data_IF_551658436648
#
_entry.id   IF_551658436648
#
_cell.length_a   1.000
_cell.length_b   1.000
_cell.length_c   1.000
_cell.angle_alpha   90.00
_cell.angle_beta   90.00
_cell.angle_gamma   90.00
#
_symmetry.space_group_name_H-M   'P 1'
#
loop_
_entity.id
_entity.type
_entity.pdbx_description
1 polymer ?
#
# COMPACT_ATOMS: atom_id res chain seq x y z
N UNK A 1 3.80 5.53 -14.83
CA UNK A 1 4.58 5.83 -13.72
C UNK A 1 3.58 7.18 -13.06
N UNK A 2 3.50 8.24 -13.38
CA UNK A 2 2.79 9.32 -13.32
C UNK A 2 1.38 8.70 -12.86
N UNK A 3 0.46 7.19 -13.89
CA UNK A 3 -0.70 7.10 -13.17
C UNK A 3 -0.65 6.67 -12.05
N UNK A 4 0.12 5.82 -11.47
CA UNK A 4 0.55 5.09 -10.22
C UNK A 4 0.79 6.29 -8.98
N UNK A 5 1.46 7.21 -9.03
CA UNK A 5 1.91 8.43 -8.53
C UNK A 5 -0.06 9.20 -8.39
N UNK A 6 -0.28 9.55 -9.44
CA UNK A 6 -1.78 10.07 -9.42
C UNK A 6 -2.83 9.47 -8.64
N UNK A 7 -2.66 8.02 -8.74
CA UNK A 7 -3.90 7.20 -7.84
C UNK A 7 -3.07 7.56 -6.03
N UNK A 8 -1.60 7.09 -6.27
CA UNK A 8 -1.40 7.01 -4.55
C UNK A 8 -1.58 8.74 -3.78
N UNK A 9 -1.35 9.84 -4.81
CA UNK A 9 -1.96 11.09 -3.96
C UNK A 9 -3.25 11.10 -3.48
N UNK A 10 -4.45 10.72 -3.81
CA UNK A 10 -5.76 10.66 -3.41
C UNK A 10 -5.81 9.73 -2.80
N UNK A 11 -5.18 9.08 -2.41
CA UNK A 11 -5.43 7.78 -1.69
C UNK A 11 -5.29 8.01 -0.30
N UNK A 12 -6.56 7.52 0.40
CA UNK A 12 -6.33 8.25 1.71
C UNK A 12 -6.91 9.92 2.26
N UNK A 13 -6.38 10.50 1.02
CA UNK A 13 -7.41 11.33 0.86
C UNK A 13 -8.80 11.61 0.80
N UNK A 14 -8.90 10.65 -0.77
CA UNK A 14 -10.41 10.28 -1.25
C UNK A 14 -11.01 9.60 -0.44
N UNK A 15 -10.46 8.40 -0.10
CA UNK A 15 -11.17 7.11 0.75
C UNK A 15 -12.17 7.42 1.24
N UNK A 16 -12.30 8.70 1.97
CA UNK A 16 -13.41 8.60 2.96
C UNK A 16 -14.40 9.98 2.62
N UNK A 17 -15.39 9.96 1.59
CA UNK A 17 -15.84 10.72 1.32
C UNK A 17 -17.20 10.68 2.52
N UNK A 18 -16.96 10.67 3.63
CA UNK A 18 -17.79 10.77 4.34
C UNK A 18 -18.08 12.11 4.55
N UNK A 19 -19.77 12.23 4.94
CA UNK A 19 -20.70 13.33 4.88
C UNK A 19 -19.75 14.60 5.88
N UNK A 20 -19.71 15.71 5.01
CA UNK A 20 -18.53 16.55 5.79
C UNK A 20 -19.27 17.06 7.41
N UNK A 21 -20.77 16.95 7.85
CA UNK A 21 -21.11 16.48 9.51
C UNK A 21 -20.68 15.73 9.88
N UNK A 22 -20.13 14.49 9.74
CA UNK A 22 -20.18 13.45 11.09
C UNK A 22 -18.89 13.86 11.95
N UNK A 23 -19.02 13.93 12.54
CA UNK A 23 -17.76 14.37 14.02
C UNK A 23 -16.60 13.93 13.40
N UNK A 24 -16.49 12.29 13.52
CA UNK A 24 -15.01 11.57 12.70
C UNK A 24 -14.56 12.37 11.94
N UNK A 25 -15.35 12.85 10.85
CA UNK A 25 -14.53 13.52 9.59
C UNK A 25 -14.77 14.95 9.84
N UNK A 26 -14.29 15.48 10.59
CA UNK A 26 -14.31 16.68 10.98
C UNK A 26 -12.53 17.02 10.30
N UNK A 27 -11.69 15.96 10.36
CA UNK A 27 -10.50 16.63 10.00
C UNK A 27 -10.12 15.09 8.96
N UNK A 28 -9.47 15.58 7.58
CA UNK A 28 -8.96 14.88 6.77
C UNK A 28 -7.83 13.79 7.73
N UNK A 29 -8.08 12.49 7.16
CA UNK A 29 -6.42 11.56 7.59
C UNK A 29 -5.64 10.75 6.75
N UNK A 30 -4.88 11.75 5.76
CA UNK A 30 -4.35 11.44 4.51
C UNK A 30 -3.24 10.59 5.27
N UNK A 31 -2.93 9.94 4.72
CA UNK A 31 -1.12 9.07 4.93
C UNK A 31 0.42 10.56 4.32
N UNK A 32 1.55 9.93 4.82
CA UNK A 32 2.28 10.29 3.82
C UNK A 32 2.54 11.85 4.12
N UNK A 33 2.21 12.45 5.57
CA UNK A 33 2.31 13.62 6.08
C UNK A 33 3.25 14.33 6.53
N UNK A 34 3.79 15.70 5.87
CA UNK A 34 4.63 15.75 6.19
C UNK A 34 4.76 17.35 6.94
N UNK A 35 4.35 17.64 8.65
CA UNK A 35 4.09 18.36 9.32
C UNK A 35 5.14 19.61 9.39
N UNK A 36 4.50 20.86 9.67
CA UNK A 36 5.31 21.94 10.01
C UNK A 36 5.92 21.37 10.90
N UNK A 37 7.36 22.08 11.33
CA UNK A 37 8.24 21.63 12.46
C UNK A 37 7.70 21.84 13.99
N UNK A 38 7.26 22.88 14.13
CA UNK A 38 6.44 23.33 15.38
C UNK A 38 5.18 23.02 15.60
N UNK A 39 4.35 21.98 15.05
CA UNK A 39 4.04 20.88 15.22
C UNK A 39 4.28 19.58 15.85
N UNK A 40 5.29 19.13 14.60
CA UNK A 40 6.09 17.95 14.64
C UNK A 40 6.83 18.01 16.35
N UNK A 41 7.55 18.55 16.37
CA UNK A 41 8.57 18.71 17.80
C UNK A 41 7.51 18.16 19.04
N UNK A 42 8.53 17.47 19.62
CA UNK A 42 7.81 15.90 21.06
C UNK A 42 6.99 15.44 20.28
N UNK A 43 6.42 15.35 19.37
CA UNK A 43 5.45 14.20 18.74
C UNK A 43 6.04 13.25 18.40
N UNK A 44 6.31 11.96 18.66
CA UNK A 44 7.18 10.40 18.72
C UNK A 44 6.33 10.07 17.11
N UNK A 45 4.82 10.31 16.52
CA UNK A 45 4.34 9.45 15.57
C UNK A 45 4.04 10.96 14.27
N UNK A 46 4.79 11.76 14.45
CA UNK A 46 4.44 13.05 13.66
C UNK A 46 6.04 13.61 13.00
N UNK A 47 6.28 13.48 11.47
CA UNK A 47 7.36 13.87 11.18
C UNK A 47 7.19 15.04 10.53
N UNK A 48 8.38 16.21 10.79
CA UNK A 48 8.35 17.15 9.61
C UNK A 48 9.38 17.16 8.43
N UNK A 49 9.97 16.21 8.49
CA UNK A 49 10.74 15.52 7.12
C UNK A 49 10.34 14.00 6.52
N UNK A 50 10.73 13.43 5.35
CA UNK A 50 10.77 12.58 4.69
C UNK A 50 12.08 12.33 4.12
N UNK A 51 12.78 11.25 4.80
CA UNK A 51 14.28 10.55 4.02
C UNK A 51 13.72 9.41 3.26
N UNK A 52 13.94 9.13 1.68
CA UNK A 52 13.58 8.36 1.28
C UNK A 52 15.38 7.60 1.05
N UNK A 53 15.26 6.01 1.52
CA UNK A 53 17.42 6.07 1.45
C UNK A 53 16.75 4.65 0.78
N UNK A 54 17.78 4.11 -0.19
CA UNK A 54 17.85 3.17 -1.12
C UNK A 54 19.18 2.95 -2.11
N UNK A 55 19.83 1.96 -2.28
CA UNK A 55 20.43 1.71 -2.56
C UNK A 55 20.78 1.53 -4.10
N UNK A 56 21.79 2.07 -5.16
CA UNK A 56 21.81 1.95 -6.72
C UNK A 56 23.41 1.44 -7.02
N UNK A 57 23.10 0.14 -8.13
CA UNK A 57 24.47 0.02 -8.84
C UNK A 57 24.43 0.63 -10.28
N UNK A 58 25.51 0.18 -10.41
CA UNK A 58 26.19 1.30 -12.19
C UNK A 58 26.46 2.14 -11.78
N UNK A 59 27.02 2.92 -12.50
CA UNK A 59 27.04 4.38 -13.27
C UNK A 59 25.82 5.55 -13.31
N UNK A 60 26.28 6.36 -13.86
CA UNK A 60 25.08 6.97 -14.27
C UNK A 60 24.81 8.55 -12.84
N UNK A 61 23.82 9.34 -13.95
CA UNK A 61 22.92 10.12 -12.72
C UNK A 61 21.72 9.75 -12.29
N UNK A 62 21.73 10.33 -10.97
CA UNK A 62 20.55 9.98 -10.47
C UNK A 62 19.71 11.21 -10.27
N UNK A 63 18.22 11.03 -10.65
CA UNK A 63 17.77 12.53 -10.51
C UNK A 63 16.41 11.97 -9.20
N UNK A 64 15.99 13.09 -8.86
CA UNK A 64 14.58 13.09 -8.24
C UNK A 64 13.38 14.44 -8.12
N UNK A 65 12.09 13.54 -8.45
CA UNK A 65 10.99 14.80 -8.14
C UNK A 65 10.17 14.18 -6.80
N UNK A 66 9.62 14.93 -6.62
CA UNK A 66 7.88 14.89 -5.33
C UNK A 66 7.23 15.21 -5.43
N UNK A 67 6.23 14.41 -5.59
CA UNK A 67 4.91 14.64 -5.47
C UNK A 67 4.09 14.49 -4.19
N UNK A 68 2.97 15.58 -3.90
CA UNK A 68 2.54 15.47 -2.39
C UNK A 68 1.27 16.81 -3.06
N UNK A 69 -0.04 16.75 -2.22
CA UNK A 69 -0.69 17.62 -1.86
C UNK A 69 -0.64 18.53 -1.28
N UNK A 70 -0.97 19.63 -1.54
CA UNK A 70 -0.82 21.24 -0.74
C UNK A 70 -2.61 21.71 -0.01
N UNK A 71 -2.92 21.47 0.71
CA UNK A 71 -4.41 22.21 0.97
C UNK A 71 -4.42 23.41 0.55
N UNK A 72 -5.95 23.74 -0.14
CA UNK A 72 -6.18 24.81 -0.81
C UNK A 72 -7.75 25.83 0.02
N UNK A 73 -7.23 25.87 1.63
CA UNK A 73 -7.91 26.65 2.64
C UNK A 73 -9.71 26.54 2.55
N UNK A 74 -10.31 25.38 1.72
CA UNK A 74 -11.32 25.03 2.24
C UNK A 74 -11.06 23.48 2.25
N UNK A 75 -11.72 22.92 3.54
CA UNK A 75 -11.99 22.14 3.97
C UNK A 75 -12.03 20.72 2.85
N UNK A 76 -11.63 19.74 3.10
CA UNK A 76 -10.78 18.64 1.83
C UNK A 76 -10.94 19.27 0.56
N UNK A 77 -10.20 20.13 -0.02
CA UNK A 77 -9.94 20.75 -1.07
C UNK A 77 -8.03 20.37 -0.81
N UNK A 78 -7.37 19.60 -1.72
CA UNK A 78 -6.01 19.99 -1.80
C UNK A 78 -5.79 20.26 -3.56
N UNK A 79 -4.23 20.83 -3.63
CA UNK A 79 -3.74 20.65 -5.03
C UNK A 79 -2.75 19.82 -4.95
N UNK A 80 -2.61 19.03 -6.16
CA UNK A 80 -1.30 18.66 -6.40
C UNK A 80 0.29 19.21 -6.88
N UNK A 81 0.98 19.03 -6.69
CA UNK A 81 2.40 19.67 -6.88
C UNK A 81 3.25 18.85 -7.02
N UNK A 82 4.27 19.02 -7.61
CA UNK A 82 5.62 18.50 -7.71
C UNK A 82 6.58 19.27 -7.92
N UNK A 83 7.80 18.77 -7.41
CA UNK A 83 8.97 19.24 -7.34
C UNK A 83 10.14 18.69 -7.76
N UNK A 84 11.15 19.23 -8.90
CA UNK A 84 11.96 18.50 -8.81
C UNK A 84 13.83 18.71 -8.44
N UNK A 85 14.55 17.92 -8.32
CA UNK A 85 15.47 18.27 -7.92
C UNK A 85 15.95 18.42 -6.65
N UNK A 86 16.81 19.38 -6.36
CA UNK A 86 17.06 20.01 -4.69
C UNK A 86 17.08 21.35 -4.55
N UNK A 87 16.55 21.87 -3.64
CA UNK A 87 16.10 23.45 -3.30
C UNK A 87 15.33 23.55 -2.68
N UNK A 88 15.39 24.67 -2.35
CA UNK A 88 14.08 25.48 -1.47
C UNK A 88 13.04 25.97 -2.55
N UNK A 89 11.71 25.96 -2.28
CA UNK A 89 10.51 26.19 -2.99
C UNK A 89 9.46 26.69 -2.15
N UNK A 90 8.52 27.49 -2.67
CA UNK A 90 7.59 27.91 -2.51
C UNK A 90 6.46 27.20 -3.25
N UNK A 91 5.61 26.16 -2.54
CA UNK A 91 4.48 25.28 -3.21
C UNK A 91 2.98 25.68 -2.24
N UNK A 92 2.35 26.42 -3.19
CA UNK A 92 1.57 26.50 -2.52
C UNK A 92 0.97 27.45 -1.52
N UNK A 93 2.22 28.02 -1.10
CA UNK A 93 2.42 28.98 -0.08
C UNK A 93 3.09 28.50 1.30
N UNK A 94 3.43 26.94 0.83
CA UNK A 94 4.17 26.11 1.94
C UNK A 94 5.68 25.75 1.13
N UNK A 95 6.46 26.38 2.51
CA UNK A 95 8.09 26.30 2.25
C UNK A 95 8.53 25.27 2.28
N UNK A 96 9.06 24.36 1.23
CA UNK A 96 9.59 23.12 1.00
C UNK A 96 10.93 23.37 0.76
N UNK A 97 11.80 22.29 1.68
CA UNK A 97 12.88 22.28 1.15
C UNK A 97 13.45 20.56 0.52
N UNK A 98 14.21 20.52 -0.68
CA UNK A 98 14.74 18.92 -1.06
C UNK A 98 16.25 19.11 -0.96
N UNK A 99 16.58 17.98 -1.00
CA UNK A 99 17.91 17.07 -0.88
C UNK A 99 17.92 16.14 -1.25
N UNK A 100 18.79 16.27 -2.48
CA UNK A 100 19.19 14.91 -3.28
C UNK A 100 21.19 14.60 -2.80
N UNK A 101 21.50 13.70 -2.36
CA UNK A 101 22.51 12.77 -1.76
C UNK A 101 22.76 11.55 -2.14
N UNK A 102 23.94 11.38 -3.16
CA UNK A 102 24.80 10.17 -4.05
C UNK A 102 26.02 9.95 -3.36
N UNK A 103 25.83 9.14 -2.46
CA UNK A 103 27.38 8.87 -1.37
C UNK A 103 27.74 7.88 -2.39
N UNK A 104 28.84 7.70 -2.90
CA UNK A 104 29.85 6.35 -3.20
C UNK A 104 30.42 5.53 -1.77
N UNK A 105 30.06 3.92 -2.30
CA UNK A 105 30.13 3.06 -0.96
C UNK A 105 31.12 1.91 -2.20
N UNK A 106 32.04 1.37 -1.46
CA UNK A 106 32.46 -0.28 -1.64
C UNK A 106 32.09 -0.78 -2.79
N UNK A 107 32.89 -1.47 -3.69
CA UNK A 107 31.61 -2.60 -4.59
C UNK A 107 30.99 -2.12 -5.97
N UNK A 108 31.46 -0.42 -6.43
CA UNK A 108 30.26 -0.12 -7.45
C UNK A 108 28.90 0.26 -6.49
N UNK A 109 28.35 0.36 -5.88
CA UNK A 109 27.23 0.82 -5.18
C UNK A 109 27.31 2.42 -4.39
N UNK A 110 25.92 2.77 -4.43
CA UNK A 110 26.00 3.90 -4.51
C UNK A 110 24.87 3.93 -2.96
N UNK A 111 24.83 4.96 -2.15
CA UNK A 111 24.01 5.03 -1.16
C UNK A 111 22.81 6.30 -1.72
N UNK A 112 21.91 6.35 -1.72
CA UNK A 112 20.96 7.67 -2.41
C UNK A 112 20.10 7.78 -1.56
N UNK A 113 20.01 9.16 -1.07
CA UNK A 113 19.18 9.84 0.00
C UNK A 113 18.79 10.87 -0.80
N UNK A 114 17.34 10.94 -0.75
CA UNK A 114 16.28 12.13 -0.88
C UNK A 114 15.48 12.17 0.44
N UNK A 115 15.86 13.81 0.64
CA UNK A 115 15.12 13.74 1.85
C UNK A 115 13.95 15.19 1.48
N UNK A 116 12.79 15.87 1.69
CA UNK A 116 11.88 16.44 1.84
C UNK A 116 11.48 17.23 2.96
N UNK A 117 11.65 18.28 3.47
CA UNK A 117 11.34 18.95 4.87
C UNK A 117 10.43 19.94 4.40
N UNK A 118 9.85 20.21 5.38
CA UNK A 118 8.46 21.22 5.41
C UNK A 118 9.14 22.10 6.40
N UNK A 119 9.53 23.30 5.79
CA UNK A 119 9.73 24.42 6.53
C UNK A 119 9.40 25.83 6.63
N UNK A 120 7.38 25.32 6.73
CA UNK A 120 6.47 25.99 6.77
C UNK A 120 6.20 26.80 8.37
N UNK A 121 6.45 27.86 7.82
CA UNK A 121 6.71 28.80 9.72
C UNK A 121 4.94 28.77 10.39
N UNK A 122 5.04 28.08 11.71
CA UNK A 122 3.43 27.80 11.97
C UNK A 122 3.63 28.43 13.79
N UNK A 123 2.21 28.93 13.87
CA UNK A 123 2.21 29.16 15.54
C UNK A 123 2.75 28.03 16.22
N UNK A 124 2.75 28.34 17.66
CA UNK A 124 2.94 26.92 17.99
C UNK A 124 1.65 26.81 19.21
N UNK A 125 0.83 25.57 19.50
CA UNK A 125 0.05 25.22 20.08
C UNK A 125 -1.01 25.32 18.79
N UNK A 126 -0.97 25.03 17.70
CA UNK A 126 -1.79 24.18 16.65
C UNK A 126 -2.87 23.26 17.10
N UNK A 127 -3.68 23.02 16.67
CA UNK A 127 -4.64 21.59 16.58
C UNK A 127 -3.86 20.90 15.08
N UNK A 128 -4.55 19.41 15.25
CA UNK A 128 -4.39 18.90 14.30
C UNK A 128 -4.72 19.27 13.05
N UNK A 129 -5.76 19.56 12.89
CA UNK A 129 -6.31 20.74 11.75
C UNK A 129 -5.60 21.58 10.98
N UNK A 130 -5.35 22.61 11.89
CA UNK A 130 -4.07 23.91 11.62
C UNK A 130 -3.39 23.67 11.04
N UNK A 131 -2.45 22.44 11.47
CA UNK A 131 -1.29 21.73 11.26
C UNK A 131 -1.60 21.05 9.88
N UNK A 132 -2.77 20.13 9.26
CA UNK A 132 -2.75 19.80 8.61
C UNK A 132 -2.45 20.81 7.49
N UNK A 133 -3.56 21.71 7.68
CA UNK A 133 -3.62 22.83 6.39
C UNK A 133 -2.11 23.63 6.28
N UNK A 134 -0.94 23.31 6.76
CA UNK A 134 0.42 23.58 6.79
C UNK A 134 1.11 22.54 6.58
N UNK A 135 0.65 21.13 6.06
CA UNK A 135 1.66 20.43 5.44
C UNK A 135 1.59 19.74 4.31
N UNK A 136 2.82 19.26 3.85
CA UNK A 136 2.50 18.50 2.72
C UNK A 136 1.52 17.35 3.06
N UNK A 137 0.95 16.85 2.05
CA UNK A 137 -0.03 15.58 2.34
C UNK A 137 0.24 14.51 1.15
N UNK A 138 0.63 13.40 1.56
CA UNK A 138 1.04 12.66 0.53
C UNK A 138 1.64 12.29 -0.12
N UNK A 139 3.11 12.50 0.52
CA UNK A 139 4.14 13.27 -0.32
C UNK A 139 4.90 11.51 -1.03
N UNK A 140 4.95 11.50 -1.80
CA UNK A 140 5.71 10.98 -2.78
C UNK A 140 6.34 11.22 -3.54
N UNK A 141 7.96 10.15 -3.25
CA UNK A 141 9.37 10.88 -3.58
C UNK A 141 9.64 9.53 -4.68
N UNK A 142 9.72 10.10 -6.12
CA UNK A 142 10.48 9.35 -7.34
C UNK A 142 12.19 9.89 -7.82
N UNK A 143 12.56 8.63 -7.36
CA UNK A 143 14.20 8.82 -7.73
C UNK A 143 14.43 8.07 -9.46
N UNK A 144 15.03 8.72 -9.87
CA UNK A 144 15.35 7.58 -11.58
C UNK A 144 16.88 7.93 -11.32
N UNK A 145 17.29 6.88 -12.07
CA UNK A 145 18.61 6.19 -12.70
C UNK A 145 18.99 6.09 -13.98
N UNK A 146 20.29 6.64 -14.25
CA UNK A 146 20.29 6.52 -16.22
C UNK A 146 21.50 5.15 -15.91
N UNK A 147 21.81 4.33 -16.76
CA UNK A 147 22.93 3.85 -16.15
C UNK A 147 22.83 3.16 -15.53
N UNK A 148 22.12 2.31 -14.27
CA UNK A 148 21.93 1.44 -13.41
C UNK A 148 20.72 1.07 -12.72
N UNK A 149 21.17 0.17 -11.88
CA UNK A 149 19.60 -0.12 -11.34
C UNK A 149 19.15 0.28 -9.73
N UNK A 150 18.32 0.68 -9.06
CA UNK A 150 18.11 0.72 -7.71
C UNK A 150 18.33 -0.87 -7.12
N UNK A 151 18.51 -1.11 -6.16
CA UNK A 151 17.99 -2.57 -5.36
C UNK A 151 17.10 -2.34 -4.64
N UNK A 152 15.48 -3.70 -4.66
CA UNK A 152 14.85 -3.62 -3.83
C UNK A 152 15.25 -4.02 -2.01
N UNK A 153 14.45 -3.04 -1.31
CA UNK A 153 14.49 -2.99 0.29
C UNK A 153 14.32 -4.09 0.68
N UNK A 154 13.77 -4.98 -0.03
CA UNK A 154 14.02 -6.76 0.79
C UNK A 154 15.14 -7.42 0.60
N UNK A 155 16.48 -6.74 -0.05
CA UNK A 155 17.37 -7.49 -0.70
C UNK A 155 18.46 -6.91 0.31
N UNK A 156 18.45 -5.55 0.20
CA UNK A 156 19.63 -4.27 0.34
C UNK A 156 18.50 -3.20 1.57
N UNK A 157 18.12 -3.29 2.54
CA UNK A 157 17.16 -2.95 3.49
C UNK A 157 17.83 -1.66 3.83
N UNK A 158 17.70 0.00 3.98
CA UNK A 158 17.74 1.17 4.19
C UNK A 158 16.77 1.64 5.27
N UNK A 159 17.43 2.40 6.26
CA UNK A 159 16.97 2.97 6.76
C UNK A 159 15.92 4.33 6.39
N UNK A 160 14.53 4.17 6.25
CA UNK A 160 13.46 5.69 4.99
C UNK A 160 12.60 6.06 6.48
N UNK A 161 12.67 7.65 6.03
CA UNK A 161 11.78 8.01 7.03
C UNK A 161 10.75 8.05 6.54
N UNK A 162 9.66 7.92 7.41
CA UNK A 162 8.05 8.53 7.02
C UNK A 162 7.48 7.82 5.29
N UNK A 163 8.50 7.08 5.18
CA UNK A 163 8.26 6.74 3.63
C UNK A 163 8.72 5.35 3.34
N UNK A 164 7.90 4.21 2.57
CA UNK A 164 8.50 2.98 1.94
C UNK A 164 9.35 2.58 0.89
N UNK A 165 9.85 2.44 0.25
CA UNK A 165 10.32 2.52 -0.93
C UNK A 165 10.65 1.13 -1.75
N UNK A 166 9.67 1.47 -2.58
CA UNK A 166 9.62 0.43 -3.47
C UNK A 166 10.39 0.35 -5.36
N UNK A 167 10.83 -0.79 -5.62
CA UNK A 167 11.01 -0.80 -7.40
C UNK A 167 9.76 -0.27 -7.93
N UNK A 168 9.66 0.39 -8.80
CA UNK A 168 8.18 1.10 -9.88
C UNK A 168 8.40 0.80 -11.43
N UNK A 169 9.76 -0.19 -11.98
CA UNK A 169 9.88 -0.07 -13.15
C UNK A 169 10.29 -1.50 -13.18
N UNK A 170 10.06 -2.17 -14.29
CA UNK A 170 10.38 -3.49 -14.69
C UNK A 170 11.79 -3.31 -15.23
N UNK A 171 13.11 -2.59 -14.80
CA UNK A 171 14.15 -2.53 -15.42
C UNK A 171 14.88 -1.72 -13.90
N UNK A 172 14.16 -1.63 -13.05
CA UNK A 172 14.63 -1.10 -11.64
C UNK A 172 15.24 0.20 -11.63
N UNK A 173 15.05 0.95 -12.97
CA UNK A 173 15.89 2.41 -13.19
C UNK A 173 14.98 3.40 -12.23
N UNK A 174 13.60 3.31 -11.83
CA UNK A 174 12.68 3.83 -10.90
C UNK A 174 12.27 3.38 -9.91
N UNK A 175 13.02 3.94 -8.34
CA UNK A 175 12.41 3.84 -7.15
C UNK A 175 11.41 4.88 -6.92
N UNK A 176 10.46 4.61 -6.64
CA UNK A 176 9.00 4.99 -5.82
C UNK A 176 9.20 4.97 -4.19
N UNK A 177 8.95 6.29 -3.21
CA UNK A 177 8.60 5.92 -1.85
C UNK A 177 7.48 6.36 -1.67
N UNK A 178 6.93 5.43 -0.87
CA UNK A 178 4.92 5.31 -0.75
C UNK A 178 4.78 5.82 0.72
N UNK A 179 3.71 5.73 1.17
CA UNK A 179 3.10 6.50 2.20
C UNK A 179 2.45 5.33 2.89
N UNK A 180 2.34 3.91 2.10
CA UNK A 180 2.13 2.80 2.33
C UNK A 180 3.01 1.72 2.22
N UNK A 181 2.57 0.22 2.87
CA UNK A 181 3.46 -0.68 2.42
C UNK A 181 3.07 -1.23 1.36
N UNK A 182 3.91 -1.33 0.49
CA UNK A 182 3.88 -1.91 -0.59
C UNK A 182 4.90 -2.57 -1.75
N UNK A 183 4.47 -4.01 -2.29
CA UNK A 183 5.33 -5.02 -2.99
C UNK A 183 6.08 -4.15 -4.24
N UNK A 184 7.75 -4.55 -4.56
CA UNK A 184 8.24 -4.18 -5.43
C UNK A 184 6.98 -4.40 -6.93
N UNK A 185 7.50 -3.42 -8.07
CA UNK A 185 6.92 -3.60 -9.13
C UNK A 185 4.99 -3.26 -8.65
N UNK A 186 4.76 -2.38 -7.89
CA UNK A 186 3.13 -2.07 -8.05
C UNK A 186 2.68 -1.73 -9.15
N UNK A 187 1.29 -2.50 -9.35
CA UNK A 187 0.90 -1.91 -10.46
C UNK A 187 -1.01 -1.56 -10.11
N UNK A 188 -1.72 -0.75 -11.01
CA UNK A 188 -2.65 -0.62 -10.62
C UNK A 188 -3.56 -2.07 -11.55
N UNK A 189 -4.79 -2.43 -10.77
CA UNK A 189 -5.63 -3.70 -11.16
C UNK A 189 -6.38 -3.35 -12.27
N UNK A 190 -6.31 -4.16 -13.41
CA UNK A 190 -6.91 -3.82 -14.28
C UNK A 190 -8.38 -3.91 -14.61
N UNK A 191 -8.75 -3.85 -13.24
CA UNK A 191 -10.07 -3.64 -12.88
C UNK A 191 -10.87 -2.79 -12.27
N UNK A 192 -9.84 -1.84 -11.74
CA UNK A 192 -9.59 -0.63 -11.39
C UNK A 192 -10.10 0.15 -12.08
N UNK A 193 -11.34 1.21 -12.44
CA UNK A 193 -11.93 2.49 -13.37
C UNK A 193 -11.31 3.26 -12.74
N UNK A 194 -10.80 3.72 -11.86
CA UNK A 194 -10.18 5.09 -10.86
C UNK A 194 -8.63 5.24 -11.18
N UNK A 195 -8.28 6.49 -10.85
CA UNK A 195 -6.66 6.76 -10.44
C UNK A 195 -6.72 6.50 -8.66
N UNK A 196 -7.96 6.39 -8.29
CA UNK A 196 -7.57 6.79 -6.55
C UNK A 196 -7.30 5.45 -5.96
N UNK A 197 -7.27 4.24 -6.03
CA UNK A 197 -6.88 3.19 -5.29
C UNK A 197 -6.58 2.07 -6.05
N UNK A 198 -5.40 1.58 -5.53
CA UNK A 198 -4.27 0.46 -5.89
C UNK A 198 -5.35 -0.90 -5.47
N UNK A 199 -6.58 -0.76 -4.61
CA UNK A 199 -7.34 -2.06 -4.83
C UNK A 199 -8.79 -1.90 -5.05
N UNK A 200 -9.15 -3.11 -5.96
CA UNK A 200 -10.21 -3.01 -6.14
C UNK A 200 -11.23 -3.13 -5.26
N UNK A 201 -10.99 -4.02 -3.82
CA UNK A 201 -12.07 -4.06 -2.91
C UNK A 201 -12.22 -2.82 -2.09
N UNK A 202 -11.59 -1.85 -1.93
CA UNK A 202 -11.76 -0.58 -1.46
C UNK A 202 -12.72 0.45 -2.74
N UNK A 203 -12.30 0.26 -3.66
CA UNK A 203 -13.07 1.08 -4.93
C UNK A 203 -14.83 0.01 -4.68
N UNK A 204 -14.51 -1.11 -4.40
CA UNK A 204 -16.44 -1.56 -4.55
C UNK A 204 -16.52 -1.18 -3.28
N UNK A 205 -16.06 -1.18 -1.84
CA UNK A 205 -16.81 -0.71 -0.85
C UNK A 205 -17.10 1.08 -1.01
N UNK A 206 -16.34 1.68 -1.54
CA UNK A 206 -16.57 3.28 -2.07
C UNK A 206 -17.85 3.27 -2.99
N UNK A 207 -17.72 2.12 -3.94
CA UNK A 207 -19.14 2.44 -5.12
C UNK A 207 -20.13 2.23 -4.26
N UNK A 208 -19.93 1.20 -3.41
CA UNK A 208 -21.73 0.95 -2.64
C UNK A 208 -22.05 2.09 -1.96
N UNK A 209 -21.05 2.73 -0.80
CA UNK A 209 -21.51 3.96 -0.33
C UNK A 209 -21.72 5.00 -0.54
N UNK A 210 -21.22 5.43 -2.22
CA UNK A 210 -21.74 6.14 -3.03
C UNK A 210 -22.99 5.97 -3.49
N UNK A 211 -23.57 4.41 -3.27
CA UNK A 211 -24.88 4.55 -4.23
C UNK A 211 -25.74 4.63 -3.00
N UNK A 212 -25.40 4.61 -1.68
CA UNK A 212 -26.26 4.63 -0.69
C UNK A 212 -26.05 6.25 -0.27
N UNK A 213 -25.77 6.86 -0.93
CA UNK A 213 -25.85 8.32 -0.27
C UNK A 213 -26.96 9.20 -0.57
N UNK A 214 -27.15 10.05 -0.01
CA UNK A 214 -28.78 10.59 -0.07
C UNK A 214 -28.30 11.92 -0.99
N UNK A 215 -29.21 12.79 -1.70
CA UNK A 215 -29.50 13.89 -2.96
C UNK A 215 -28.19 15.02 -1.89
N UNK A 216 -28.42 15.40 -0.72
CA UNK A 216 -28.28 16.12 -0.32
C UNK A 216 -26.42 15.97 0.39
N UNK A 217 -25.95 14.84 1.09
CA UNK A 217 -24.83 14.43 0.63
C UNK A 217 -24.05 14.56 -0.67
N UNK A 218 -24.77 14.13 -1.47
CA UNK A 218 -24.29 14.06 -2.77
C UNK A 218 -23.73 15.45 -3.08
N UNK A 219 -24.93 16.25 -3.18
CA UNK A 219 -24.41 17.86 -3.34
C UNK A 219 -23.49 18.35 -2.72
N UNK A 220 -23.20 18.17 -0.99
CA UNK A 220 -22.22 18.45 -0.36
C UNK A 220 -20.64 18.17 -1.04
N UNK A 221 -20.45 16.70 -1.45
CA UNK A 221 -19.53 16.68 -1.91
C UNK A 221 -19.07 16.82 -3.06
N UNK A 222 -20.02 17.09 -4.20
CA UNK A 222 -20.31 17.64 -5.54
C UNK A 222 -19.24 19.16 -4.88
N UNK A 223 -19.42 19.98 -3.69
CA UNK A 223 -18.90 20.91 -3.71
C UNK A 223 -17.26 20.92 -3.29
N UNK A 224 -16.70 19.89 -3.05
CA UNK A 224 -15.67 19.67 -2.47
C UNK A 224 -14.67 19.71 -4.02
N UNK A 225 -13.34 19.17 -3.63
CA UNK A 225 -12.01 18.79 -4.42
C UNK A 225 -12.85 18.07 -5.77
N UNK A 226 -12.30 18.74 -7.22
CA UNK A 226 -12.95 18.17 -8.48
C UNK A 226 -12.19 16.90 -8.49
N UNK A 227 -11.35 16.20 -8.20
CA UNK A 227 -10.91 14.74 -8.61
C UNK A 227 -11.76 14.16 -7.60
N UNK A 228 -12.32 14.50 -6.35
CA UNK A 228 -13.63 13.61 -5.29
C UNK A 228 -14.64 13.61 -6.11
N UNK A 229 -15.23 14.91 -6.97
CA UNK A 229 -16.19 15.27 -7.75
C UNK A 229 -16.30 13.74 -8.55
N UNK A 230 -15.46 13.64 -9.49
CA UNK A 230 -15.27 13.06 -10.39
C UNK A 230 -14.84 11.44 -10.79
N UNK A 231 -14.54 10.71 -8.84
CA UNK A 231 -14.97 9.96 -8.68
C UNK A 231 -16.00 9.43 -8.24
N UNK A 232 -16.67 10.21 -7.77
CA UNK A 232 -18.30 10.25 -7.41
C UNK A 232 -18.98 10.32 -8.65
N UNK A 233 -18.91 11.18 -9.47
CA UNK A 233 -19.59 10.57 -10.65
C UNK A 233 -19.17 9.39 -11.32
N UNK A 234 -18.36 8.67 -11.30
CA UNK A 234 -17.79 7.64 -11.91
C UNK A 234 -18.66 6.30 -11.15
N UNK A 235 -18.65 6.58 -9.77
CA UNK A 235 -18.89 5.55 -8.64
C UNK A 235 -19.93 5.24 -8.87
N UNK A 236 -20.90 6.52 -9.00
CA UNK A 236 -22.62 6.51 -9.06
C UNK A 236 -22.67 5.91 -10.50
N UNK A 237 -22.04 6.04 -11.79
CA UNK A 237 -21.81 5.36 -12.68
C UNK A 237 -21.96 3.75 -13.12
N UNK A 238 -21.40 3.13 -12.12
CA UNK A 238 -21.11 1.86 -11.82
C UNK A 238 -22.15 0.47 -12.03
N UNK A 239 -22.45 -0.10 -12.80
CA UNK A 239 -23.25 -1.13 -12.91
C UNK A 239 -23.04 -2.16 -12.15
N UNK A 240 -24.60 -2.53 -12.00
CA UNK A 240 -24.00 -3.95 -10.97
C UNK A 240 -22.96 -5.30 -11.61
N UNK A 241 -23.09 -5.33 -12.53
CA UNK A 241 -21.87 -5.95 -13.64
C UNK A 241 -20.82 -5.62 -13.52
N UNK A 242 -20.28 -4.23 -13.46
CA UNK A 242 -19.26 -3.97 -13.07
C UNK A 242 -18.70 -4.17 -11.74
N UNK A 243 -19.81 -3.73 -10.66
CA UNK A 243 -19.44 -3.83 -9.36
C UNK A 243 -19.21 -5.63 -9.05
N UNK A 244 -19.88 -6.29 -9.90
CA UNK A 244 -19.27 -7.56 -9.79
C UNK A 244 -17.49 -7.86 -10.24
N UNK A 245 -17.36 -7.39 -11.03
CA UNK A 245 -16.21 -7.62 -11.56
C UNK A 245 -15.01 -7.44 -10.31
N UNK A 246 -15.32 -5.68 -9.66
CA UNK A 246 -14.98 -5.52 -8.85
C UNK A 246 -14.41 -6.48 -7.42
N UNK A 247 -15.54 -7.40 -7.20
CA UNK A 247 -15.66 -8.40 -6.10
C UNK A 247 -14.90 -9.67 -6.31
N UNK A 248 -13.74 -9.20 -6.04
CA UNK A 248 -12.59 -10.48 -5.78
C UNK A 248 -12.34 -11.45 -7.23
N UNK A 249 -11.82 -11.18 -8.37
CA UNK A 249 -11.00 -11.59 -9.03
C UNK A 249 -9.37 -11.51 -8.03
N UNK A 250 -8.83 -12.32 -7.48
CA UNK A 250 -8.02 -12.69 -7.10
C UNK A 250 -7.09 -12.77 -8.63
N UNK A 251 -6.47 -12.02 -9.35
CA UNK A 251 -5.42 -11.62 -9.88
C UNK A 251 -4.30 -13.01 -9.47
N UNK A 252 -3.66 -13.97 -9.65
CA UNK A 252 -2.80 -14.89 -9.52
C UNK A 252 -1.93 -13.45 -9.32
N UNK A 253 -1.12 -13.40 -7.92
CA UNK A 253 0.10 -12.03 -7.51
C UNK A 253 0.83 -13.61 -8.51
N UNK A 254 1.35 -13.61 -9.25
CA UNK A 254 2.94 -14.46 -9.44
C UNK A 254 3.74 -14.30 -8.49
N UNK A 255 3.12 -15.05 -7.07
CA UNK A 255 3.95 -15.34 -6.11
C UNK A 255 5.60 -15.66 -6.72
N UNK A 256 6.32 -15.08 -6.78
CA UNK A 256 7.74 -15.67 -7.01
C UNK A 256 7.95 -16.92 -6.47
N UNK A 257 7.34 -16.84 -5.16
CA UNK A 257 7.35 -18.35 -4.57
C UNK A 257 5.78 -18.83 -4.77
N UNK A 258 6.28 -19.84 -5.81
CA UNK A 258 5.32 -20.53 -6.53
C UNK A 258 5.37 -21.65 -5.23
N UNK A 259 4.23 -21.94 -4.06
CA UNK A 259 4.50 -22.69 -2.82
C UNK A 259 5.10 -24.16 -3.42
N UNK A 260 6.26 -24.55 -2.59
CA UNK A 260 6.97 -25.90 -2.88
C UNK A 260 5.89 -26.72 -3.75
N UNK A 261 6.35 -27.85 -4.40
CA UNK A 261 5.99 -28.97 -5.22
C UNK A 261 5.74 -29.91 -3.69
N UNK A 262 7.08 -29.89 -3.10
CA UNK A 262 6.85 -31.27 -2.24
C UNK A 262 7.68 -30.29 -0.95
N UNK A 263 7.90 -30.87 0.25
CA UNK A 263 8.92 -29.98 1.70
C UNK A 263 8.68 -31.42 2.23
N UNK A 264 9.98 -32.17 2.97
CA UNK A 264 10.48 -33.03 3.65
C UNK A 264 10.26 -32.06 4.94
N UNK A 265 9.47 -32.57 6.48
CA UNK A 265 9.45 -32.24 7.70
C UNK A 265 9.79 -33.06 8.68
N UNK A 266 10.78 -33.59 9.23
CA UNK A 266 10.33 -34.74 10.49
C UNK A 266 10.35 -35.84 9.78
N UNK A 267 11.11 -36.21 8.46
CA UNK A 267 11.12 -37.40 7.65
C UNK A 267 9.58 -37.33 6.96
N UNK A 268 8.89 -36.71 7.36
CA UNK A 268 7.53 -37.47 6.42
C UNK A 268 7.36 -36.05 5.16
N UNK A 269 7.05 -36.46 3.96
CA UNK A 269 6.98 -35.55 3.04
C UNK A 269 5.74 -35.09 2.66
N UNK A 270 5.29 -33.89 2.90
CA UNK A 270 4.12 -33.24 2.00
C UNK A 270 4.33 -32.72 0.77
N UNK A 271 3.48 -32.96 -0.10
CA UNK A 271 3.04 -32.90 -1.74
C UNK A 271 1.50 -32.03 -1.96
N UNK A 272 2.32 -31.30 -2.94
CA UNK A 272 1.16 -30.61 -3.44
C UNK A 272 -0.06 -31.59 -3.80
N UNK A 273 -1.20 -31.03 -3.79
CA UNK A 273 -2.25 -32.31 -4.29
C UNK A 273 -2.37 -33.73 -3.39
N UNK A 274 -1.45 -33.70 -2.71
CA UNK A 274 -1.57 -34.91 -1.65
C UNK A 274 -2.82 -34.95 -0.54
N UNK A 275 -2.79 -35.98 -0.01
CA UNK A 275 -4.50 -35.76 0.81
C UNK A 275 -3.56 -35.79 2.24
N UNK A 276 -4.32 -35.32 3.47
CA UNK A 276 -3.62 -35.38 5.03
C UNK A 276 -5.03 -35.52 5.37
N UNK A 277 -4.85 -35.54 6.70
CA UNK A 277 -6.03 -35.98 7.75
C UNK A 277 -5.32 -34.42 8.63
N UNK A 278 -6.18 -34.31 9.15
CA UNK A 278 -6.02 -33.09 10.32
C UNK A 278 -6.54 -33.26 11.24
N UNK A 279 -5.27 -33.31 13.00
CA UNK A 279 -5.25 -33.94 13.60
C UNK A 279 -4.70 -32.34 14.38
N UNK A 280 -5.19 -31.84 14.99
CA UNK A 280 -5.38 -30.34 15.71
C UNK A 280 -4.18 -30.75 17.16
N UNK A 281 -3.48 -30.05 17.03
CA UNK A 281 -3.08 -30.21 18.63
C UNK A 281 -3.71 -29.26 20.06
N UNK A 282 -3.26 -29.18 21.14
CA UNK A 282 -4.35 -29.18 22.26
C UNK A 282 -4.40 -27.41 22.33
N UNK A 283 -3.68 -26.85 21.61
CA UNK A 283 -4.07 -25.41 21.33
C UNK A 283 -4.37 -24.72 20.09
N UNK A 284 -4.82 -25.88 19.86
CA UNK A 284 -5.38 -25.33 18.13
C UNK A 284 -7.09 -24.58 18.26
N UNK A 285 -6.73 -23.42 17.02
CA UNK A 285 -8.69 -22.67 17.17
C UNK A 285 -9.17 -23.21 16.96
N UNK A 286 -10.52 -23.10 16.96
CA UNK A 286 -11.82 -24.08 16.96
C UNK A 286 -12.35 -24.22 15.88
N UNK A 287 -11.95 -24.06 14.79
CA UNK A 287 -11.89 -24.10 13.64
C UNK A 287 -10.92 -25.35 12.67
N UNK A 288 -9.57 -25.53 13.81
CA UNK A 288 -8.82 -26.72 13.61
C UNK A 288 -9.45 -27.92 14.34
N UNK A 289 -10.15 -27.32 15.12
CA UNK A 289 -10.77 -28.49 16.34
C UNK A 289 -12.03 -29.08 15.19
N UNK A 290 -12.80 -28.14 14.90
CA UNK A 290 -14.21 -28.43 14.14
C UNK A 290 -13.67 -29.72 12.69
N UNK A 291 -12.75 -29.18 12.31
CA UNK A 291 -11.89 -30.35 11.34
C UNK A 291 -11.11 -31.48 11.43
N UNK A 292 -11.03 -31.90 12.83
CA UNK A 292 -10.23 -33.01 13.18
C UNK A 292 -10.85 -34.20 12.80
N UNK A 293 -9.71 -35.14 12.21
CA UNK A 293 -10.30 -36.19 11.74
C UNK A 293 -10.89 -36.42 9.87
N UNK A 294 -10.99 -34.48 9.52
CA UNK A 294 -11.18 -34.69 8.13
C UNK A 294 -10.21 -34.82 7.26
N UNK A 295 -10.28 -35.69 6.12
CA UNK A 295 -8.92 -35.93 5.00
C UNK A 295 -9.11 -34.38 4.40
N UNK A 296 -8.22 -33.26 3.85
CA UNK A 296 -8.71 -32.58 3.29
C UNK A 296 -7.22 -32.31 2.05
N UNK A 297 -6.94 -31.80 0.95
CA UNK A 297 -6.23 -31.49 0.14
C UNK A 297 -5.41 -30.45 0.53
N UNK A 298 -3.56 -30.92 0.45
CA UNK A 298 -2.69 -29.34 0.27
C UNK A 298 -2.68 -29.15 -1.06
N UNK A 299 -3.58 -27.93 -1.42
CA UNK A 299 -3.01 -27.06 -2.45
C UNK A 299 -1.71 -25.93 -2.40
N UNK A 300 -1.40 -25.76 -1.46
CA UNK A 300 -0.53 -24.66 -0.90
C UNK A 300 0.61 -25.23 -0.18
N UNK A 301 2.05 -25.20 -0.72
CA UNK A 301 2.90 -25.52 0.62
C UNK A 301 4.03 -24.10 0.54
N UNK A 302 3.90 -23.31 2.17
CA UNK A 302 4.90 -22.24 2.00
C UNK A 302 6.48 -22.37 3.06
N UNK A 303 6.79 -21.24 2.65
CA UNK A 303 7.94 -21.06 3.86
C UNK A 303 8.24 -19.60 4.05
N UNK A 304 7.47 -19.28 5.86
CA UNK A 304 7.98 -18.09 6.36
C UNK A 304 9.36 -17.83 6.98
N UNK A 305 9.20 -16.47 7.03
CA UNK A 305 10.61 -15.61 7.04
C UNK A 305 11.25 -16.74 7.74
N UNK A 306 10.80 -17.55 9.17
CA UNK A 306 11.75 -17.88 9.97
C UNK A 306 11.53 -19.01 9.68
N UNK A 307 11.26 -19.65 8.33
CA UNK A 307 11.83 -20.88 7.70
C UNK A 307 11.07 -21.80 7.84
N UNK A 308 9.52 -21.76 8.62
CA UNK A 308 7.95 -22.38 9.24
C UNK A 308 7.87 -22.84 7.88
N UNK A 309 6.93 -23.96 8.03
CA UNK A 309 6.64 -24.54 6.85
C UNK A 309 4.78 -24.55 6.57
N UNK A 310 4.12 -23.83 6.16
CA UNK A 310 2.85 -23.81 6.43
C UNK A 310 1.97 -24.66 5.10
N UNK A 311 1.10 -25.42 5.05
CA UNK A 311 0.37 -26.36 4.49
C UNK A 311 -0.89 -25.48 4.02
N UNK A 312 -1.06 -24.78 3.06
CA UNK A 312 -2.67 -24.51 3.21
C UNK A 312 -3.51 -25.54 2.04
N UNK A 313 -4.48 -26.15 2.77
CA UNK A 313 -5.90 -27.10 2.84
C UNK A 313 -6.68 -26.68 1.94
N UNK A 314 -7.42 -27.56 1.31
CA UNK A 314 -8.60 -27.24 0.73
C UNK A 314 -9.55 -28.54 1.53
N UNK A 315 -10.96 -28.19 2.11
CA UNK A 315 -11.82 -29.13 2.40
C UNK A 315 -12.73 -29.58 1.70
N UNK A 316 -12.98 -30.94 0.96
CA UNK A 316 -13.97 -31.13 0.21
C UNK A 316 -15.75 -31.44 1.13
N UNK A 317 -16.12 -30.52 1.04
CA UNK A 317 -17.55 -30.20 1.78
C UNK A 317 -18.60 -28.98 0.70
N UNK A 318 -19.65 -29.82 0.63
CA UNK A 318 -20.93 -28.73 -0.36
C UNK A 318 -20.79 -27.49 0.19
N UNK A 319 -20.53 -26.47 -0.66
CA UNK A 319 -20.59 -24.84 -0.23
C UNK A 319 -19.38 -24.74 0.22
N UNK A 320 -18.17 -25.29 0.32
CA UNK A 320 -16.46 -24.78 0.19
C UNK A 320 -15.81 -24.86 -0.93
N UNK A 321 -16.20 -25.06 -1.89
CA UNK A 321 -16.26 -25.10 -3.80
C UNK A 321 -15.56 -23.55 -4.02
N UNK A 322 -16.05 -22.48 -3.04
CA UNK A 322 -16.18 -21.16 -3.39
C UNK A 322 -14.49 -20.51 -2.40
N UNK A 323 -14.16 -21.39 -1.50
CA UNK A 323 -12.85 -20.85 -0.73
C UNK A 323 -11.79 -21.38 -1.77
N UNK A 324 -11.70 -22.70 -2.20
CA UNK A 324 -10.96 -23.18 -3.43
C UNK A 324 -11.11 -22.10 -4.67
N UNK A 325 -12.27 -21.94 -5.16
CA UNK A 325 -11.45 -20.79 -6.33
C UNK A 325 -11.25 -19.38 -6.10
N UNK A 326 -11.50 -19.24 -4.70
CA UNK A 326 -11.37 -18.07 -4.26
C UNK A 326 -9.87 -17.57 -3.92
N UNK A 327 -8.57 -18.85 -3.66
CA UNK A 327 -7.64 -19.28 -3.17
C UNK A 327 -7.03 -19.16 -1.61
N UNK A 328 -8.97 -19.16 -1.23
CA UNK A 328 -8.30 -18.84 0.38
C UNK A 328 -8.43 -20.48 1.10
N UNK A 329 -7.27 -20.93 1.15
CA UNK A 329 -6.64 -21.89 2.19
C UNK A 329 -6.68 -21.64 3.97
N UNK A 330 -7.28 -23.37 4.16
CA UNK A 330 -7.29 -22.99 5.40
C UNK A 330 -5.41 -23.53 5.87
N UNK A 331 -5.25 -22.97 6.72
CA UNK A 331 -3.59 -23.16 6.84
C UNK A 331 -3.05 -23.99 8.42
N UNK A 332 -2.38 -24.93 8.20
CA UNK A 332 -2.01 -25.67 9.20
C UNK A 332 -0.59 -25.92 9.24
N UNK A 333 0.10 -26.48 10.38
CA UNK A 333 1.66 -26.56 10.57
C UNK A 333 1.54 -28.27 10.56
N UNK A 334 2.52 -28.17 9.61
CA UNK A 334 2.97 -30.16 9.40
C UNK A 334 2.91 -30.94 10.45
N UNK A 335 2.97 -30.34 12.16
CA UNK A 335 2.72 -31.29 12.91
C UNK A 335 1.05 -31.57 13.29
N UNK A 336 0.26 -30.91 12.73
CA UNK A 336 -1.33 -30.87 12.80
C UNK A 336 -1.88 -31.55 12.14
N UNK A 337 -0.92 -32.50 11.02
CA UNK A 337 -1.68 -33.18 10.36
C UNK A 337 -0.88 -34.46 9.79
N UNK A 338 -1.83 -35.61 9.22
CA UNK A 338 -0.88 -36.75 8.99
C UNK A 338 -1.32 -37.31 7.34
N UNK A 339 -0.19 -37.28 6.98
CA UNK A 339 -0.40 -37.45 5.57
C UNK A 339 -1.08 -39.03 5.34
N UNK A 340 -2.15 -39.05 4.31
CA UNK A 340 -2.76 -40.56 4.27
C UNK A 340 -2.39 -40.98 2.91
N UNK A 341 -2.12 -42.13 2.97
CA UNK A 341 -1.19 -43.10 1.68
C UNK A 341 -1.90 -43.40 0.41
#
# INVERSE_FOLDING_TARGET
>A
MNELVDTLLYEGYALYPYTPGATKNATPTPFGIVYPPAYAEGLDTTFDELELRCMVEGGGEVSAEVHFLVPSGERHRAEPHCLEGSGDFDAGGLSVRTRLTVTPLDSGRRLVSYRVENRTEAPAGLDRAGAIERSLISVHPVLRVTGGRFLSQLDMPCDSVNTWPVLASPADDVMLGTAIVLPDHPQIAPESRGNLFDNTEIEEALVLHVQVLSEEERAEIERQDPAVREMIERASAVTSDQLAQLHGRMTEIRDPTQGLAEVEVNGVIFRRGGRVVIRPGLEADLQARMLEGHTVTVERIQRDYDGRVHLGVSVEAPGQEILRDTGRFLWFFPPEVEVVE
#
